data_IF_947508893909
#
_entry.id   IF_947508893909
#
_cell.length_a   1.000
_cell.length_b   1.000
_cell.length_c   1.000
_cell.angle_alpha   90.00
_cell.angle_beta   90.00
_cell.angle_gamma   90.00
#
_symmetry.space_group_name_H-M   'P 1'
#
loop_
_entity.id
_entity.type
_entity.pdbx_description
1 polymer ?
#
# COMPACT_ATOMS: atom_id res chain seq x y z
N UNK A 1 -19.64 -7.59 -37.16
CA UNK A 1 -18.14 -8.14 -37.16
C UNK A 1 -18.08 -10.00 -37.21
N UNK A 2 -17.56 -10.27 -37.93
CA UNK A 2 -17.29 -11.93 -37.72
C UNK A 2 -16.99 -12.13 -36.52
N UNK A 3 -17.35 -13.44 -35.59
CA UNK A 3 -16.76 -14.05 -34.60
C UNK A 3 -15.12 -14.17 -34.66
N UNK A 4 -14.46 -14.84 -35.99
CA UNK A 4 -13.36 -14.77 -36.07
C UNK A 4 -12.46 -13.14 -36.07
N UNK A 5 -13.36 -12.45 -36.77
CA UNK A 5 -12.46 -11.04 -36.79
C UNK A 5 -12.27 -10.76 -35.05
N UNK A 6 -13.30 -10.50 -34.35
CA UNK A 6 -12.85 -10.21 -32.59
C UNK A 6 -11.84 -11.45 -32.15
N UNK A 7 -11.84 -13.10 -32.61
CA UNK A 7 -10.64 -13.69 -32.28
C UNK A 7 -9.62 -13.59 -32.79
N UNK A 8 -9.46 -12.70 -34.12
CA UNK A 8 -7.74 -13.05 -34.55
C UNK A 8 -7.55 -11.57 -34.05
N UNK A 9 -8.26 -10.13 -33.51
CA UNK A 9 -8.05 -9.25 -33.53
C UNK A 9 -7.99 -9.47 -31.80
N UNK A 10 -8.25 -9.67 -30.95
CA UNK A 10 -8.11 -10.11 -29.58
C UNK A 10 -6.81 -10.82 -29.54
N UNK A 11 -6.62 -11.58 -30.22
CA UNK A 11 -4.85 -12.64 -30.53
C UNK A 11 -4.05 -11.73 -31.00
N UNK A 12 -4.54 -11.08 -32.27
CA UNK A 12 -3.05 -9.84 -32.25
C UNK A 12 -3.06 -8.49 -31.41
N UNK A 13 -4.02 -8.07 -30.67
CA UNK A 13 -3.89 -7.16 -29.68
C UNK A 13 -2.88 -7.74 -28.35
N UNK A 14 -3.32 -8.98 -28.19
CA UNK A 14 -3.03 -9.34 -27.00
C UNK A 14 -1.46 -10.05 -27.23
N UNK A 15 -0.76 -10.61 -28.79
CA UNK A 15 0.61 -10.34 -29.28
C UNK A 15 1.19 -8.85 -28.71
N UNK A 16 0.97 -8.17 -29.79
CA UNK A 16 1.45 -6.84 -30.00
C UNK A 16 1.46 -6.18 -28.39
N UNK A 17 0.50 -6.18 -27.39
CA UNK A 17 0.81 -5.75 -26.41
C UNK A 17 2.13 -6.06 -25.71
N UNK A 18 2.21 -7.89 -25.74
CA UNK A 18 2.99 -8.05 -24.87
C UNK A 18 4.34 -8.11 -25.64
N UNK A 19 4.51 -8.68 -26.96
CA UNK A 19 5.65 -7.95 -27.48
C UNK A 19 6.58 -6.55 -27.32
N UNK A 20 4.85 -5.37 -27.00
CA UNK A 20 5.47 -3.74 -26.33
C UNK A 20 6.02 -3.66 -24.87
N UNK A 21 5.56 -4.86 -24.30
CA UNK A 21 5.45 -4.71 -22.92
C UNK A 21 7.11 -5.53 -22.51
N UNK A 22 7.33 -6.36 -23.40
CA UNK A 22 8.84 -6.93 -23.46
C UNK A 22 9.67 -5.76 -23.36
N UNK A 23 9.66 -5.51 -25.09
CA UNK A 23 10.72 -4.41 -25.76
C UNK A 23 10.92 -3.31 -24.44
N UNK A 24 9.74 -3.01 -24.42
CA UNK A 24 9.56 -1.27 -23.15
C UNK A 24 10.22 -1.95 -21.47
N UNK A 25 9.90 -3.50 -21.36
CA UNK A 25 10.55 -3.76 -19.97
C UNK A 25 12.33 -3.88 -20.18
N UNK A 26 12.39 -4.18 -21.05
CA UNK A 26 14.01 -4.44 -21.60
C UNK A 26 14.28 -3.54 -21.86
N UNK A 27 13.99 -2.30 -22.44
CA UNK A 27 14.33 -1.03 -22.43
C UNK A 27 14.64 -0.06 -21.17
N UNK A 28 14.20 -0.35 -19.97
CA UNK A 28 14.05 0.07 -19.05
C UNK A 28 14.84 -0.50 -18.21
N UNK A 29 15.38 -1.78 -18.43
CA UNK A 29 16.35 -2.66 -17.76
C UNK A 29 17.80 -1.83 -18.10
N UNK A 30 17.47 -1.22 -19.39
CA UNK A 30 18.76 -0.81 -20.10
C UNK A 30 19.54 0.57 -19.62
N UNK A 31 18.04 1.58 -18.55
CA UNK A 31 18.51 2.29 -18.60
C UNK A 31 19.36 2.87 -17.60
N UNK A 32 20.76 3.21 -17.70
CA UNK A 32 21.84 3.63 -16.40
C UNK A 32 21.09 4.06 -15.34
N UNK A 33 20.38 4.66 -15.00
CA UNK A 33 20.08 4.95 -13.66
C UNK A 33 18.84 3.64 -13.05
N UNK A 34 18.08 3.43 -13.68
CA UNK A 34 17.73 1.81 -13.64
C UNK A 34 18.51 0.61 -12.77
N UNK A 35 19.65 0.34 -13.69
CA UNK A 35 20.88 -0.53 -13.34
C UNK A 35 21.45 0.08 -12.27
N UNK A 36 21.60 1.41 -11.88
CA UNK A 36 22.30 1.69 -10.48
C UNK A 36 21.24 0.84 -9.51
N UNK A 37 19.96 0.79 -9.45
CA UNK A 37 18.88 0.60 -8.67
C UNK A 37 18.44 -0.91 -8.25
N UNK A 38 18.82 -1.27 -9.54
CA UNK A 38 18.07 -2.18 -9.76
C UNK A 38 19.06 -3.65 -9.87
N UNK A 39 20.67 -3.66 -9.99
CA UNK A 39 21.45 -4.15 -9.95
C UNK A 39 22.71 -3.67 -8.98
N UNK A 40 23.75 -4.75 -8.46
CA UNK A 40 24.62 -4.34 -7.81
C UNK A 40 25.69 -4.13 -8.38
N UNK A 41 26.66 -2.80 -7.49
CA UNK A 41 27.41 -2.11 -8.44
C UNK A 41 28.37 -3.00 -9.37
N UNK A 42 29.32 -3.70 -9.17
CA UNK A 42 30.09 -4.68 -9.62
C UNK A 42 29.71 -5.32 -11.32
N UNK A 43 28.38 -5.38 -11.54
CA UNK A 43 27.83 -6.15 -12.16
C UNK A 43 27.15 -4.99 -13.40
N UNK A 44 26.89 -3.94 -12.51
CA UNK A 44 26.48 -2.73 -13.45
C UNK A 44 27.51 -2.27 -14.20
N UNK A 45 28.52 -1.99 -13.43
CA UNK A 45 30.11 -1.60 -14.50
C UNK A 45 30.38 -2.42 -15.11
N UNK A 46 30.62 -3.44 -14.76
CA UNK A 46 30.75 -4.76 -16.02
C UNK A 46 29.96 -4.48 -17.31
N UNK A 47 28.47 -4.63 -17.04
CA UNK A 47 27.59 -4.94 -18.06
C UNK A 47 27.64 -3.24 -18.58
N UNK A 48 27.83 -1.93 -18.20
CA UNK A 48 28.05 -0.79 -18.98
C UNK A 48 29.43 -0.54 -20.09
N UNK A 49 30.39 -1.41 -19.58
CA UNK A 49 31.87 -1.38 -20.12
C UNK A 49 31.60 -2.62 -20.97
N UNK A 50 30.65 -3.25 -21.27
CA UNK A 50 30.33 -4.42 -22.19
C UNK A 50 29.35 -3.51 -23.40
N UNK A 51 28.39 -2.60 -23.29
CA UNK A 51 27.53 -2.18 -24.09
C UNK A 51 27.74 -0.81 -24.81
N UNK A 52 28.69 -0.52 -24.49
CA UNK A 52 29.54 1.04 -25.07
C UNK A 52 29.73 1.11 -26.33
N UNK A 53 29.17 0.18 -27.31
CA UNK A 53 30.15 0.18 -28.77
C UNK A 53 29.22 0.20 -29.91
N UNK A 54 27.87 0.13 -29.21
CA UNK A 54 26.44 0.02 -30.26
C UNK A 54 26.25 1.76 -30.56
N UNK A 55 25.77 2.40 -32.36
CA UNK A 55 25.28 3.55 -31.92
C UNK A 55 23.96 3.22 -32.01
N UNK A 56 23.31 4.35 -31.40
CA UNK A 56 21.96 4.49 -31.57
C UNK A 56 21.36 3.70 -30.10
N UNK A 57 19.92 3.77 -30.06
CA UNK A 57 19.24 2.85 -28.73
C UNK A 57 19.70 1.60 -28.48
N UNK A 58 21.00 1.02 -29.49
CA UNK A 58 21.05 -0.25 -29.29
C UNK A 58 21.65 -0.71 -28.09
N UNK A 59 22.32 0.52 -27.42
CA UNK A 59 23.35 0.38 -25.84
C UNK A 59 22.17 -0.32 -25.19
N UNK A 60 21.06 0.66 -25.30
CA UNK A 60 20.09 0.29 -24.17
C UNK A 60 19.53 -1.07 -24.16
N UNK A 61 19.13 -1.13 -25.05
CA UNK A 61 18.60 -3.03 -25.60
C UNK A 61 19.63 -4.36 -24.96
N UNK A 62 20.72 -3.80 -25.07
CA UNK A 62 21.99 -4.53 -24.99
C UNK A 62 22.35 -4.57 -23.62
N UNK A 63 22.44 -3.29 -22.82
CA UNK A 63 22.56 -3.78 -21.57
C UNK A 63 21.03 -4.26 -21.11
N UNK A 64 19.83 -3.88 -21.23
CA UNK A 64 18.55 -4.88 -21.00
C UNK A 64 18.29 -6.30 -20.54
N UNK A 65 18.66 -6.40 -22.21
CA UNK A 65 19.21 -7.72 -21.99
C UNK A 65 20.20 -8.57 -21.18
N UNK A 66 20.89 -8.04 -21.27
CA UNK A 66 22.15 -8.52 -20.44
C UNK A 66 21.93 -8.01 -18.89
N UNK A 67 21.08 -7.38 -18.82
CA UNK A 67 20.84 -7.09 -17.11
C UNK A 67 19.36 -8.27 -16.77
N UNK A 68 18.63 -8.73 -17.87
CA UNK A 68 17.49 -9.35 -17.26
C UNK A 68 18.07 -10.46 -16.68
N UNK A 69 18.66 -11.35 -16.43
CA UNK A 69 19.12 -12.55 -15.49
C UNK A 69 19.90 -11.46 -13.81
N UNK A 70 20.87 -10.54 -13.94
CA UNK A 70 21.53 -10.14 -12.62
C UNK A 70 20.00 -9.37 -12.09
N UNK A 71 19.16 -8.62 -12.84
CA UNK A 71 17.91 -8.21 -12.06
C UNK A 71 17.66 -8.86 -11.73
N UNK A 72 17.19 -10.23 -12.35
CA UNK A 72 15.99 -11.50 -11.37
C UNK A 72 16.83 -12.12 -10.07
N UNK A 73 18.22 -12.15 -10.23
CA UNK A 73 18.73 -12.72 -9.15
C UNK A 73 18.85 -11.85 -7.75
N UNK A 74 18.87 -10.43 -8.10
CA UNK A 74 18.95 -9.89 -7.28
C UNK A 74 17.28 -9.09 -6.95
N UNK A 75 16.62 -9.35 -7.74
CA UNK A 75 14.94 -9.66 -7.06
C UNK A 75 14.85 -10.56 -6.34
N UNK A 76 15.06 -11.67 -6.09
CA UNK A 76 15.05 -13.10 -5.73
C UNK A 76 15.80 -12.46 -4.50
N UNK A 77 17.04 -12.40 -4.13
CA UNK A 77 17.94 -11.97 -2.90
C UNK A 77 16.50 -11.05 -2.31
N UNK A 78 16.74 -9.99 -2.95
CA UNK A 78 15.59 -8.96 -2.38
C UNK A 78 14.24 -9.49 -1.68
N UNK A 79 13.93 -10.47 -2.64
CA UNK A 79 12.60 -11.21 -1.72
C UNK A 79 12.94 -12.02 -1.00
N UNK A 80 14.15 -12.73 -0.83
CA UNK A 80 14.28 -13.56 0.55
C UNK A 80 13.45 -13.39 1.47
N UNK A 81 12.91 -12.40 2.61
CA UNK A 81 12.45 -11.75 3.46
C UNK A 81 10.99 -12.57 3.06
N UNK A 82 10.46 -12.70 2.16
CA UNK A 82 9.01 -13.02 1.91
C UNK A 82 8.56 -14.37 1.57
N UNK A 83 10.12 -14.98 1.44
CA UNK A 83 9.68 -16.54 1.40
C UNK A 83 9.43 -16.55 2.80
N UNK A 84 9.62 -16.14 3.76
CA UNK A 84 9.19 -17.12 5.15
C UNK A 84 7.74 -16.43 5.07
N UNK A 85 7.17 -15.51 4.68
CA UNK A 85 5.74 -15.65 4.44
C UNK A 85 4.62 -16.36 3.79
N UNK A 86 5.58 -16.77 2.60
CA UNK A 86 5.32 -18.07 1.67
C UNK A 86 4.65 -19.02 2.36
N UNK A 87 6.22 -19.70 3.29
CA UNK A 87 6.20 -20.75 3.63
C UNK A 87 5.10 -20.85 4.64
N UNK A 88 4.99 -19.83 5.52
CA UNK A 88 3.85 -19.92 6.94
C UNK A 88 2.71 -19.71 5.93
N UNK A 89 2.13 -18.93 4.98
CA UNK A 89 0.87 -18.81 4.59
C UNK A 89 0.54 -20.42 3.82
N UNK A 90 2.26 -21.15 3.41
CA UNK A 90 1.63 -22.62 2.54
C UNK A 90 1.28 -23.42 3.96
N UNK A 91 2.03 -23.56 4.77
CA UNK A 91 1.98 -24.21 6.08
C UNK A 91 0.46 -24.10 6.83
N UNK A 92 -0.27 -22.63 6.83
CA UNK A 92 -1.83 -22.46 6.93
C UNK A 92 -2.90 -23.08 5.96
N UNK A 93 -2.26 -22.80 4.96
CA UNK A 93 -3.17 -22.97 3.92
C UNK A 93 -3.30 -24.62 3.91
N UNK A 94 -2.60 -25.97 3.94
CA UNK A 94 -2.19 -27.03 4.02
C UNK A 94 -2.86 -27.35 5.18
N UNK A 95 -2.74 -26.94 6.39
CA UNK A 95 -3.33 -27.11 7.25
C UNK A 95 -5.10 -27.21 7.39
N UNK A 96 -5.17 -26.10 6.67
CA UNK A 96 -6.64 -25.93 6.55
C UNK A 96 -7.48 -26.65 5.42
N UNK A 97 -6.36 -27.75 4.41
CA UNK A 97 -7.31 -28.44 3.16
C UNK A 97 -6.77 -29.49 4.47
N UNK A 98 -5.92 -29.77 4.99
CA UNK A 98 -5.85 -31.65 5.44
C UNK A 98 -6.88 -31.32 6.56
N UNK A 99 -7.11 -30.91 7.47
CA UNK A 99 -8.32 -30.66 8.39
C UNK A 99 -9.52 -30.88 7.55
N UNK A 100 -9.98 -30.02 6.31
CA UNK A 100 -11.05 -30.61 6.02
C UNK A 100 -11.02 -32.03 4.76
N UNK A 101 -9.67 -32.22 4.24
CA UNK A 101 -9.78 -33.93 3.81
C UNK A 101 -10.00 -34.80 5.32
N UNK A 102 -9.46 -34.68 6.00
CA UNK A 102 -9.43 -35.57 7.51
C UNK A 102 -10.97 -35.79 8.34
N UNK A 103 -11.87 -34.63 7.76
CA UNK A 103 -13.42 -34.89 7.75
C UNK A 103 -14.15 -35.03 6.79
N UNK A 104 -13.94 -35.05 5.77
CA UNK A 104 -15.06 -35.27 3.84
C UNK A 104 -14.18 -36.63 3.55
N UNK A 105 -13.25 -36.77 3.88
CA UNK A 105 -11.97 -38.16 2.83
C UNK A 105 -11.69 -37.14 1.36
N UNK A 106 -11.54 -35.84 1.31
CA UNK A 106 -12.06 -35.37 -0.04
C UNK A 106 -10.56 -33.82 -0.03
N UNK A 107 -9.83 -33.89 -1.25
CA UNK A 107 -9.35 -32.74 -1.17
C UNK A 107 -9.31 -31.63 -1.73
N UNK A 108 -10.50 -30.63 -1.29
CA UNK A 108 -10.98 -29.45 -2.02
C UNK A 108 -11.24 -28.42 -1.07
N UNK A 109 -11.77 -27.37 -1.46
CA UNK A 109 -11.51 -26.30 -0.39
C UNK A 109 -12.80 -25.75 -0.67
N UNK A 110 -13.89 -26.15 0.50
CA UNK A 110 -14.84 -25.85 0.62
C UNK A 110 -15.19 -24.64 1.56
N UNK A 111 -15.17 -23.44 1.03
CA UNK A 111 -15.27 -23.14 2.60
C UNK A 111 -16.59 -21.61 2.12
N UNK A 112 -17.56 -21.29 3.06
CA UNK A 112 -18.17 -20.27 3.38
C UNK A 112 -17.51 -18.57 3.29
N UNK A 113 -17.19 -18.23 2.42
CA UNK A 113 -16.80 -16.74 2.39
C UNK A 113 -17.57 -15.65 2.70
N UNK A 114 -17.15 -14.59 3.17
CA UNK A 114 -18.02 -13.28 3.94
C UNK A 114 -17.04 -12.25 3.16
N UNK A 115 -17.02 -11.34 3.70
CA UNK A 115 -16.65 -10.11 3.06
C UNK A 115 -15.64 -9.46 4.01
N UNK A 116 -16.00 -9.63 5.60
CA UNK A 116 -14.89 -9.55 6.43
C UNK A 116 -14.17 -10.81 6.30
N UNK A 117 -14.05 -11.77 6.40
CA UNK A 117 -13.31 -12.94 5.88
C UNK A 117 -12.02 -12.31 5.27
N UNK A 118 -12.40 -12.27 3.81
CA UNK A 118 -11.59 -11.21 3.21
C UNK A 118 -10.30 -9.94 3.60
N UNK A 119 -11.40 -9.13 4.31
CA UNK A 119 -10.49 -7.97 5.41
C UNK A 119 -9.89 -8.79 6.51
N UNK A 120 -9.65 -10.13 7.17
CA UNK A 120 -9.01 -10.50 8.37
C UNK A 120 -7.77 -11.16 7.53
N UNK A 121 -8.31 -11.81 6.22
CA UNK A 121 -7.06 -12.39 5.49
C UNK A 121 -6.10 -11.33 4.78
N UNK A 122 -6.44 -9.92 4.41
CA UNK A 122 -5.64 -9.21 4.24
C UNK A 122 -4.87 -8.33 5.50
N UNK A 123 -5.86 -8.36 6.82
CA UNK A 123 -5.13 -7.73 7.85
C UNK A 123 -3.69 -8.90 8.31
N UNK A 124 -4.10 -10.46 8.26
CA UNK A 124 -3.49 -11.03 8.56
C UNK A 124 -2.12 -11.35 7.86
N UNK A 125 -2.36 -10.84 6.42
CA UNK A 125 -1.45 -10.40 5.65
C UNK A 125 -0.56 -9.85 5.84
N UNK A 126 -0.74 -8.08 6.07
CA UNK A 126 -0.40 -7.02 6.16
C UNK A 126 0.99 -7.90 7.50
N UNK A 127 0.50 -7.80 8.93
CA UNK A 127 1.03 -8.57 9.99
C UNK A 127 2.11 -9.13 10.21
N UNK A 128 1.78 -10.13 9.16
CA UNK A 128 2.54 -11.54 8.67
C UNK A 128 3.65 -11.06 7.82
N UNK A 129 3.71 -10.08 6.75
CA UNK A 129 4.57 -9.69 5.94
C UNK A 129 5.37 -8.44 6.99
N UNK A 130 4.86 -7.75 7.76
CA UNK A 130 5.35 -7.18 8.71
C UNK A 130 6.32 -7.47 9.45
N UNK A 131 5.72 -8.19 10.17
CA UNK A 131 6.53 -9.53 11.27
C UNK A 131 7.97 -9.98 10.52
N UNK A 132 7.25 -10.67 9.61
CA UNK A 132 8.35 -11.21 8.43
C UNK A 132 9.85 -9.97 7.86
N UNK A 133 9.48 -8.97 7.72
CA UNK A 133 10.04 -8.10 7.58
C UNK A 133 10.87 -7.10 8.66
N UNK A 134 10.79 -7.38 9.60
CA UNK A 134 10.91 -6.77 10.87
C UNK A 134 11.85 -7.86 12.00
N UNK A 135 11.85 -8.93 11.35
CA UNK A 135 12.87 -10.37 11.92
C UNK A 135 14.13 -10.85 11.14
N UNK A 136 13.90 -9.85 10.09
CA UNK A 136 15.10 -10.54 8.66
C UNK A 136 16.56 -9.60 8.89
N UNK A 137 17.44 -10.62 8.76
CA UNK A 137 18.69 -10.04 8.81
C UNK A 137 19.19 -9.39 7.45
N UNK A 138 19.39 -8.22 7.24
CA UNK A 138 19.42 -8.13 5.25
C UNK A 138 21.20 -6.88 5.88
N UNK A 139 22.14 -7.60 5.70
CA UNK A 139 23.46 -7.31 5.58
C UNK A 139 24.06 -7.24 7.05
N UNK A 140 24.88 -6.34 7.43
CA UNK A 140 26.02 -6.21 8.40
C UNK A 140 24.49 -5.85 9.82
N UNK A 141 23.63 -4.61 9.48
CA UNK A 141 23.00 -4.22 10.41
C UNK A 141 21.32 -4.53 9.93
N UNK A 142 20.89 -5.62 10.33
CA UNK A 142 19.19 -5.76 11.01
C UNK A 142 18.51 -4.46 10.62
N UNK A 143 17.16 -4.42 10.12
CA UNK A 143 16.35 -3.13 10.30
C UNK A 143 15.79 -3.12 11.67
N UNK A 144 16.00 -3.94 12.80
CA UNK A 144 15.60 -3.55 14.06
C UNK A 144 16.49 -3.12 14.85
N UNK A 145 17.63 -3.25 14.32
CA UNK A 145 19.05 -2.42 15.01
C UNK A 145 19.39 -0.60 14.81
N UNK A 146 19.24 -0.29 15.91
CA UNK A 146 19.04 1.27 15.93
C UNK A 146 21.07 1.74 16.41
N UNK A 147 21.40 2.34 16.04
CA UNK A 147 22.76 2.67 16.34
C UNK A 147 22.36 4.40 16.96
N UNK A 148 22.98 4.58 18.21
CA UNK A 148 23.06 6.12 18.75
C UNK A 148 23.32 6.79 17.69
N UNK A 149 22.78 7.79 17.87
CA UNK A 149 22.77 9.44 16.91
C UNK A 149 23.90 9.93 17.35
N UNK A 150 25.20 9.97 17.17
CA UNK A 150 26.51 10.58 17.04
C UNK A 150 26.70 11.28 16.09
N UNK A 151 27.75 12.56 16.04
CA UNK A 151 27.84 13.43 15.18
C UNK A 151 28.54 12.48 13.90
N UNK A 152 29.39 11.22 14.97
CA UNK A 152 30.33 10.91 14.16
C UNK A 152 30.00 9.55 13.11
N UNK A 153 28.58 9.34 13.85
CA UNK A 153 27.75 8.32 12.93
C UNK A 153 26.98 9.23 12.01
N UNK A 154 25.95 10.46 12.05
CA UNK A 154 25.24 10.84 11.45
C UNK A 154 25.87 11.92 10.86
N UNK A 155 27.02 11.84 9.54
CA UNK A 155 28.00 13.09 9.38
C UNK A 155 27.45 14.21 8.29
N UNK A 156 25.59 14.06 7.97
CA UNK A 156 25.11 15.26 7.38
C UNK A 156 24.20 15.64 7.49
N UNK A 157 24.15 15.29 8.84
CA UNK A 157 21.93 15.79 9.53
C UNK A 157 22.65 17.10 10.03
N UNK A 158 21.54 18.07 9.70
CA UNK A 158 21.88 19.12 10.87
C UNK A 158 21.78 19.31 12.51
N UNK A 159 21.67 20.01 13.20
CA UNK A 159 21.70 19.94 14.83
C UNK A 159 20.45 19.65 15.13
N UNK A 160 19.68 20.38 14.93
CA UNK A 160 17.76 19.72 14.93
C UNK A 160 17.65 18.70 14.69
N UNK A 161 17.93 17.96 13.76
CA UNK A 161 18.17 16.62 13.21
C UNK A 161 18.46 15.35 13.93
N UNK A 162 19.64 15.63 14.55
CA UNK A 162 20.32 15.11 15.40
C UNK A 162 19.78 15.33 16.44
N UNK A 163 19.53 16.18 17.13
CA UNK A 163 18.27 15.85 18.35
C UNK A 163 17.29 15.44 18.84
N UNK A 164 16.58 15.25 17.35
CA UNK A 164 15.38 14.78 16.96
C UNK A 164 15.55 13.24 17.02
N UNK A 165 16.47 13.11 16.90
CA UNK A 165 16.95 11.41 16.54
C UNK A 165 17.70 10.81 17.82
N UNK A 166 18.25 12.49 18.92
CA UNK A 166 18.60 11.63 19.79
C UNK A 166 17.37 11.39 20.91
N UNK A 167 16.23 12.20 21.02
CA UNK A 167 14.89 12.33 21.74
C UNK A 167 14.20 10.78 21.22
N UNK A 168 14.62 10.72 19.89
CA UNK A 168 13.61 9.53 19.68
C UNK A 168 14.05 8.12 20.24
N UNK A 169 16.00 8.14 20.27
CA UNK A 169 16.32 7.06 20.90
C UNK A 169 15.91 6.90 22.60
N UNK A 170 16.11 7.97 23.30
CA UNK A 170 15.88 8.22 24.33
C UNK A 170 14.79 8.04 24.73
N UNK A 171 13.46 8.43 23.88
CA UNK A 171 11.59 7.68 24.42
C UNK A 171 11.85 6.36 24.04
N UNK A 172 12.83 5.88 23.32
CA UNK A 172 12.88 4.38 23.05
C UNK A 172 13.28 3.90 24.18
N UNK A 173 14.28 3.91 24.94
CA UNK A 173 15.02 3.75 26.33
C UNK A 173 14.14 4.22 27.43
N UNK A 174 13.10 5.13 27.28
CA UNK A 174 12.21 5.03 28.71
C UNK A 174 11.07 4.70 28.63
N UNK A 175 10.90 3.81 27.17
CA UNK A 175 9.62 2.62 27.27
C UNK A 175 10.26 1.36 27.24
N UNK A 176 11.25 1.07 27.34
CA UNK A 176 12.18 0.01 27.82
C UNK A 176 12.05 -1.11 25.99
N UNK A 177 12.18 0.02 25.35
CA UNK A 177 11.68 -0.64 23.88
C UNK A 177 13.15 -1.39 23.67
N UNK A 178 14.59 -1.17 23.86
CA UNK A 178 15.89 -1.38 23.80
C UNK A 178 16.17 -2.62 24.03
N UNK A 179 17.31 -3.56 23.80
CA UNK A 179 18.38 -3.82 24.22
C UNK A 179 19.33 -3.60 23.47
N UNK A 180 20.80 -3.27 24.54
CA UNK A 180 21.57 -3.02 24.38
C UNK A 180 22.42 -4.53 23.58
N UNK A 181 23.16 -4.37 22.44
CA UNK A 181 24.34 -5.39 21.50
C UNK A 181 24.85 -5.55 21.74
N UNK A 182 25.88 -4.05 21.72
CA UNK A 182 27.38 -4.03 21.59
C UNK A 182 27.42 -2.46 21.11
N UNK A 183 28.61 -2.50 20.87
CA UNK A 183 29.41 -0.90 21.01
C UNK A 183 30.28 -0.73 19.73
N UNK A 184 30.26 -0.20 18.69
CA UNK A 184 30.92 0.41 17.76
C UNK A 184 32.50 0.96 18.12
N UNK A 185 33.45 0.59 17.27
CA UNK A 185 35.17 0.82 17.67
C UNK A 185 34.95 3.29 17.92
N UNK A 186 34.01 3.66 17.03
CA UNK A 186 33.59 4.73 17.35
C UNK A 186 33.07 5.33 18.08
N UNK A 187 32.64 4.44 19.74
CA UNK A 187 31.91 4.73 20.77
C UNK A 187 30.37 4.39 20.48
N UNK A 188 30.00 4.27 19.30
CA UNK A 188 28.34 4.23 19.18
C UNK A 188 27.83 3.01 19.96
N UNK A 189 26.89 3.29 20.76
CA UNK A 189 26.22 1.92 21.36
C UNK A 189 25.15 1.81 20.09
N UNK A 190 24.87 0.20 20.08
CA UNK A 190 24.02 -0.75 19.20
C UNK A 190 23.00 -1.29 20.14
N UNK A 191 21.95 -0.62 19.58
CA UNK A 191 20.59 -1.38 20.47
C UNK A 191 19.89 -2.13 19.10
N UNK A 192 18.97 -2.98 19.58
CA UNK A 192 18.24 -3.57 19.31
C UNK A 192 16.62 -3.55 19.64
N UNK A 193 15.58 -2.96 18.77
CA UNK A 193 14.45 -3.06 19.36
C UNK A 193 13.49 -4.57 19.97
N UNK A 194 12.96 -4.14 21.22
CA UNK A 194 12.32 -5.60 21.35
C UNK A 194 11.39 -6.02 20.41
N UNK A 195 10.96 -7.30 20.23
CA UNK A 195 9.87 -7.68 19.42
C UNK A 195 8.64 -6.99 19.69
N UNK A 196 8.18 -6.96 21.11
CA UNK A 196 6.93 -6.06 21.63
C UNK A 196 6.63 -4.78 21.10
N UNK A 197 7.53 -3.81 21.00
CA UNK A 197 7.52 -2.67 20.65
C UNK A 197 7.70 -2.70 19.15
N UNK A 198 7.69 -3.50 18.03
CA UNK A 198 7.99 -3.39 17.13
C UNK A 198 6.24 -3.93 16.70
N UNK A 199 5.35 -4.59 17.57
CA UNK A 199 4.18 -5.37 17.26
C UNK A 199 3.44 -3.91 17.69
N UNK A 200 3.55 -3.20 18.89
CA UNK A 200 2.69 -1.98 19.10
C UNK A 200 2.99 -0.73 18.23
N UNK A 201 3.97 -0.83 17.39
CA UNK A 201 4.09 -0.24 16.24
C UNK A 201 3.65 0.02 15.58
N UNK A 202 3.43 -1.32 14.91
CA UNK A 202 2.34 -1.81 14.07
C UNK A 202 1.09 -1.94 14.24
N UNK A 203 0.53 -1.79 15.44
CA UNK A 203 -0.76 -1.68 15.70
C UNK A 203 -0.81 0.23 15.76
N UNK A 204 -0.22 0.81 16.58
CA UNK A 204 -0.28 2.32 16.56
C UNK A 204 -0.36 2.84 15.62
N UNK A 205 1.27 2.29 14.55
CA UNK A 205 0.91 3.45 12.80
C UNK A 205 0.69 2.75 11.86
N UNK A 206 0.40 1.09 11.85
CA UNK A 206 0.03 0.39 10.81
C UNK A 206 -1.51 0.25 10.76
N UNK A 207 -2.00 -0.16 12.10
CA UNK A 207 -3.40 -0.41 12.71
C UNK A 207 -4.36 0.71 12.06
N UNK A 208 -3.86 2.12 12.76
CA UNK A 208 -4.69 2.84 13.00
C UNK A 208 -4.82 3.68 11.59
N UNK A 209 -3.95 3.78 10.98
CA UNK A 209 -4.68 4.34 9.12
C UNK A 209 -5.29 3.16 8.70
N UNK A 210 -5.11 1.90 8.70
CA UNK A 210 -5.46 0.96 8.05
C UNK A 210 -7.26 1.25 8.47
N UNK A 211 -7.07 1.27 9.82
CA UNK A 211 -8.89 1.85 10.50
C UNK A 211 -9.53 3.01 10.04
N UNK A 212 -8.50 4.15 9.81
CA UNK A 212 -9.14 5.09 9.17
C UNK A 212 -9.57 5.29 8.08
N UNK A 213 -8.61 4.36 6.86
CA UNK A 213 -9.26 4.27 5.76
C UNK A 213 -10.01 3.27 5.78
N UNK A 214 -10.92 2.00 6.03
CA UNK A 214 -11.79 1.79 6.11
C UNK A 214 -12.74 2.27 6.86
N UNK A 215 -12.80 3.55 7.99
CA UNK A 215 -14.16 4.70 8.13
C UNK A 215 -14.03 5.15 6.76
N UNK A 216 -13.32 5.78 6.23
CA UNK A 216 -13.19 6.53 4.46
C UNK A 216 -13.74 5.00 3.79
N UNK A 217 -13.74 4.17 3.49
CA UNK A 217 -14.04 3.39 2.42
C UNK A 217 -15.99 3.48 2.76
N UNK A 218 -16.11 2.87 3.85
CA UNK A 218 -17.45 2.76 4.75
C UNK A 218 -18.39 4.30 4.51
N UNK A 219 -17.47 5.13 4.42
CA UNK A 219 -18.13 6.81 4.40
C UNK A 219 -18.85 6.98 2.68
N UNK A 220 -17.51 6.66 1.85
CA UNK A 220 -17.93 7.07 0.53
C UNK A 220 -19.27 5.47 -0.22
N UNK A 221 -18.90 4.42 0.56
CA UNK A 221 -20.25 3.48 0.31
C UNK A 221 -21.63 3.81 0.82
N UNK A 222 -21.63 4.80 1.63
CA UNK A 222 -22.72 5.21 2.52
C UNK A 222 -22.91 5.98 1.76
N UNK A 223 -22.46 7.51 1.49
CA UNK A 223 -22.86 8.74 0.22
C UNK A 223 -23.25 8.30 -1.34
N UNK A 224 -22.37 7.05 -1.88
CA UNK A 224 -22.47 6.60 -2.86
C UNK A 224 -24.20 5.93 -3.28
N UNK A 225 -24.46 5.00 -2.20
CA UNK A 225 -25.51 4.60 -2.23
C UNK A 225 -26.91 5.25 -1.64
N UNK A 226 -26.46 6.38 -1.15
CA UNK A 226 -27.63 7.58 -0.91
C UNK A 226 -27.60 8.20 -2.10
N UNK A 227 -26.81 8.61 -3.06
CA UNK A 227 -26.73 9.22 -4.34
C UNK A 227 -27.04 7.90 -5.55
N UNK A 228 -26.96 6.57 -5.57
CA UNK A 228 -27.45 5.74 -6.23
C UNK A 228 -28.89 5.40 -6.33
N UNK A 229 -29.63 6.08 -4.80
CA UNK A 229 -31.07 5.96 -4.69
C UNK A 229 -31.52 6.86 -5.29
N UNK A 230 -31.15 8.02 -5.00
CA UNK A 230 -31.64 9.96 -5.36
C UNK A 230 -31.52 9.71 -6.90
N UNK A 231 -30.61 9.25 -7.74
CA UNK A 231 -30.58 8.76 -9.15
C UNK A 231 -31.47 7.53 -9.88
N UNK A 232 -32.28 6.74 -8.66
CA UNK A 232 -32.78 5.87 -9.03
C UNK A 232 -32.14 4.41 -9.59
N UNK A 233 -30.71 4.31 -9.50
CA UNK A 233 -30.05 3.11 -9.98
C UNK A 233 -30.27 2.00 -9.19
N UNK A 234 -30.63 0.61 -9.41
CA UNK A 234 -30.30 -0.34 -8.82
C UNK A 234 -29.52 -1.44 -9.36
N UNK A 235 -28.58 -1.59 -9.32
CA UNK A 235 -27.13 -2.81 -9.36
C UNK A 235 -27.27 -3.50 -8.56
N UNK A 236 -27.93 -4.77 -9.69
CA UNK A 236 -28.31 -6.13 -9.44
C UNK A 236 -27.26 -7.62 -8.66
N UNK A 237 -25.94 -7.16 -8.65
CA UNK A 237 -25.08 -7.40 -8.46
C UNK A 237 -24.02 -6.70 -7.39
N UNK A 238 -23.87 -7.24 -5.89
CA UNK A 238 -23.77 -6.77 -4.98
C UNK A 238 -22.24 -5.93 -5.31
N UNK A 239 -21.19 -6.66 -5.60
CA UNK A 239 -20.15 -6.22 -6.13
C UNK A 239 -20.12 -4.92 -6.95
N UNK A 240 -21.18 -4.97 -8.14
CA UNK A 240 -21.28 -3.78 -9.02
C UNK A 240 -21.77 -2.93 -8.22
N UNK A 241 -22.80 -2.72 -7.14
CA UNK A 241 -23.53 -2.55 -6.01
C UNK A 241 -22.24 -1.63 -5.08
N UNK A 242 -21.32 -2.13 -4.97
CA UNK A 242 -20.41 -1.71 -3.84
C UNK A 242 -19.41 -1.05 -4.79
N UNK A 243 -18.78 -0.96 -6.13
CA UNK A 243 -18.25 -0.48 -6.92
C UNK A 243 -18.47 0.38 -7.68
N UNK A 244 -20.11 0.48 -7.42
CA UNK A 244 -20.36 2.45 -7.68
C UNK A 244 -20.72 3.39 -7.06
N UNK A 245 -20.71 2.42 -5.44
CA UNK A 245 -21.06 2.83 -4.50
C UNK A 245 -19.58 3.71 -4.10
N UNK A 246 -18.56 3.02 -4.08
CA UNK A 246 -17.30 3.49 -3.36
C UNK A 246 -17.33 4.92 -4.43
N UNK A 247 -17.18 4.64 -6.27
CA UNK A 247 -16.91 5.82 -6.82
C UNK A 247 -17.73 6.75 -6.77
N UNK A 248 -19.13 6.65 -6.92
CA UNK A 248 -19.76 7.78 -6.55
C UNK A 248 -19.97 8.38 -5.14
N UNK A 249 -19.37 7.60 -4.01
CA UNK A 249 -19.33 7.86 -2.69
C UNK A 249 -18.25 9.07 -2.76
N UNK A 250 -16.94 8.54 -3.12
CA UNK A 250 -16.05 9.50 -3.18
C UNK A 250 -15.98 11.02 -3.92
N UNK A 251 -16.43 10.89 -5.46
CA UNK A 251 -17.01 12.12 -5.54
C UNK A 251 -17.79 12.84 -5.16
N UNK A 252 -18.63 12.24 -4.41
CA UNK A 252 -20.18 13.02 -3.27
C UNK A 252 -18.86 13.80 -2.28
N UNK A 253 -18.38 12.67 -1.57
CA UNK A 253 -17.24 13.20 -0.40
C UNK A 253 -16.46 14.36 -0.79
N UNK A 254 -15.58 14.29 -2.31
CA UNK A 254 -14.98 14.96 -2.88
C UNK A 254 -15.77 16.68 -2.97
N UNK A 255 -16.73 16.56 -3.15
CA UNK A 255 -17.91 17.98 -3.46
C UNK A 255 -18.15 18.52 -2.05
N UNK A 256 -18.11 17.78 -0.83
CA UNK A 256 -18.67 17.63 0.23
C UNK A 256 -17.82 18.67 0.59
N UNK A 257 -16.35 18.19 0.61
CA UNK A 257 -14.70 19.05 1.20
C UNK A 257 -14.40 20.24 0.32
N UNK A 258 -14.77 20.20 -0.83
CA UNK A 258 -14.99 21.30 -1.99
C UNK A 258 -15.15 22.20 -0.93
N UNK A 259 -16.88 21.92 -1.04
CA UNK A 259 -17.55 22.96 -0.22
C UNK A 259 -18.08 23.68 0.83
N UNK A 260 -16.69 22.95 1.84
CA UNK A 260 -16.42 23.15 3.26
C UNK A 260 -15.22 24.23 3.21
N UNK A 261 -14.74 24.03 2.38
CA UNK A 261 -13.64 24.65 1.94
C UNK A 261 -13.60 26.03 1.08
N UNK A 262 -14.70 26.21 0.53
CA UNK A 262 -15.21 27.14 -0.39
C UNK A 262 -16.07 28.02 0.88
N UNK A 263 -16.77 27.63 0.95
CA UNK A 263 -17.37 28.22 2.70
C UNK A 263 -16.57 28.51 3.54
N UNK A 264 -15.63 27.97 4.14
CA UNK A 264 -14.41 28.71 5.09
C UNK A 264 -14.06 30.12 4.40
N UNK A 265 -13.49 29.62 3.34
CA UNK A 265 -13.10 31.21 2.95
C UNK A 265 -14.07 32.52 2.55
N UNK A 266 -15.08 32.25 2.35
CA UNK A 266 -16.45 33.05 2.36
C UNK A 266 -17.23 33.68 3.77
N UNK A 267 -17.01 33.02 4.64
CA UNK A 267 -17.68 32.51 5.90
C UNK A 267 -16.51 32.37 7.38
N UNK A 268 -15.26 33.79 7.24
CA UNK A 268 -14.56 33.21 8.06
C UNK A 268 -14.88 33.21 9.59
N UNK A 269 -15.82 32.93 9.98
CA UNK A 269 -16.43 33.11 11.54
C UNK A 269 -17.05 31.28 11.57
N UNK A 270 -16.88 30.68 10.58
CA UNK A 270 -17.09 29.23 10.04
C UNK A 270 -16.07 28.67 9.81
N UNK A 271 -15.04 28.23 10.30
CA UNK A 271 -13.93 27.15 9.51
C UNK A 271 -13.92 25.90 9.76
N UNK A 272 -15.14 25.43 8.58
CA UNK A 272 -15.86 24.01 8.20
C UNK A 272 -14.48 23.44 7.45
N UNK A 273 -13.10 23.83 7.05
CA UNK A 273 -12.30 23.08 6.59
C UNK A 273 -11.19 23.18 7.76
N UNK A 274 -11.59 21.87 8.39
CA UNK A 274 -10.98 22.12 9.82
C UNK A 274 -10.99 20.38 10.62
N UNK A 275 -9.86 20.54 11.40
CA UNK A 275 -9.78 18.87 12.50
C UNK A 275 -11.27 18.33 12.81
N UNK A 276 -11.87 19.53 12.88
CA UNK A 276 -13.52 19.02 14.04
C UNK A 276 -14.55 18.86 13.38
N UNK A 277 -14.20 19.85 12.03
CA UNK A 277 -15.64 19.37 10.84
C UNK A 277 -15.54 18.47 10.03
N UNK A 278 -14.18 18.02 9.65
CA UNK A 278 -13.52 16.66 9.34
C UNK A 278 -14.38 15.44 9.96
N UNK A 279 -14.02 15.55 11.31
CA UNK A 279 -14.67 14.50 12.42
C UNK A 279 -16.22 14.45 12.32
N UNK A 280 -16.57 15.57 12.33
CA UNK A 280 -17.85 15.80 12.41
C UNK A 280 -18.69 15.19 11.16
N UNK A 281 -18.14 15.53 10.05
CA UNK A 281 -18.74 14.81 8.66
C UNK A 281 -18.54 13.57 8.58
N UNK A 282 -17.23 13.16 9.45
CA UNK A 282 -17.33 11.54 9.39
C UNK A 282 -18.51 10.81 10.42
N UNK A 283 -18.90 11.52 11.30
CA UNK A 283 -19.92 10.78 11.78
C UNK A 283 -21.25 11.86 11.49
N UNK A 284 -21.46 13.00 10.92
CA UNK A 284 -23.17 12.94 10.01
C UNK A 284 -23.04 12.34 9.09
N UNK A 285 -22.57 11.76 8.44
CA UNK A 285 -22.87 11.44 7.12
C UNK A 285 -23.24 9.91 7.33
N UNK A 286 -23.03 9.09 8.21
CA UNK A 286 -23.67 7.71 8.50
C UNK A 286 -25.07 7.71 8.95
N UNK A 287 -24.87 8.86 10.28
CA UNK A 287 -26.04 9.06 10.87
C UNK A 287 -27.62 9.99 10.30
N UNK A 288 -27.25 10.86 8.64
CA UNK A 288 -28.64 11.20 7.76
C UNK A 288 -28.37 10.15 7.03
N UNK A 289 -27.39 9.46 6.57
CA UNK A 289 -27.63 7.99 5.61
C UNK A 289 -27.89 7.03 6.62
N UNK A 290 -28.47 6.83 7.56
CA UNK A 290 -28.38 5.62 8.89
C UNK A 290 -28.98 4.23 7.73
N UNK A 291 -29.98 4.59 6.94
CA UNK A 291 -30.98 3.23 6.36
C UNK A 291 -29.74 2.67 5.51
N UNK A 292 -28.78 3.35 4.95
CA UNK A 292 -27.69 3.30 3.98
C UNK A 292 -26.16 2.53 4.41
N UNK A 293 -26.03 2.77 5.94
CA UNK A 293 -24.83 2.31 6.94
C UNK A 293 -25.42 1.06 7.44
N UNK A 294 -26.70 0.97 7.88
CA UNK A 294 -26.99 -0.19 8.57
C UNK A 294 -26.96 -1.29 7.43
N UNK A 295 -27.71 -1.13 6.16
CA UNK A 295 -27.33 -1.81 4.28
C UNK A 295 -26.18 -2.19 4.65
N UNK A 296 -25.23 -1.91 4.62
CA UNK A 296 -23.85 -1.82 4.39
C UNK A 296 -23.04 -3.03 5.65
N UNK A 297 -23.72 -2.57 6.31
CA UNK A 297 -23.27 -3.27 7.91
C UNK A 297 -23.46 -4.62 7.78
N UNK A 298 -24.92 -5.00 7.42
CA UNK A 298 -25.59 -5.72 7.22
C UNK A 298 -24.69 -6.82 6.37
N UNK A 299 -24.58 -6.49 5.07
CA UNK A 299 -24.39 -6.87 3.64
C UNK A 299 -22.72 -7.07 4.52
N UNK A 300 -22.11 -6.63 5.06
CA UNK A 300 -20.52 -6.58 5.49
C UNK A 300 -21.18 -8.43 6.16
N UNK A 301 -22.03 -8.30 7.08
CA UNK A 301 -21.80 -9.30 8.19
C UNK A 301 -22.27 -10.97 7.61
N UNK A 302 -23.43 -10.16 6.76
CA UNK A 302 -24.36 -11.22 6.31
C UNK A 302 -24.11 -11.89 5.00
N UNK A 303 -24.02 -11.13 4.05
CA UNK A 303 -23.58 -11.72 2.70
C UNK A 303 -22.26 -13.06 3.17
N UNK A 304 -22.73 -13.89 2.24
CA UNK A 304 -22.05 -14.93 1.97
C UNK A 304 -21.77 -15.48 0.69
N UNK A 305 -20.45 -15.69 0.36
CA UNK A 305 -20.76 -17.15 -0.92
C UNK A 305 -19.89 -17.93 -0.77
N UNK A 306 -19.70 -19.14 -1.00
CA UNK A 306 -19.82 -20.31 -1.11
C UNK A 306 -18.34 -20.12 -2.20
N UNK A 307 -17.04 -20.87 -1.86
CA UNK A 307 -16.01 -21.35 -2.34
C UNK A 307 -16.06 -22.58 -2.24
N UNK A 308 -16.40 -23.18 -3.71
CA UNK A 308 -16.30 -24.86 -4.20
C UNK A 308 -14.97 -25.06 -4.99
N UNK A 309 -13.86 -25.49 -4.73
CA UNK A 309 -12.61 -25.15 -5.60
C UNK A 309 -11.56 -26.36 -5.62
N UNK A 310 -11.07 -26.85 -6.31
CA UNK A 310 -10.28 -27.73 -6.47
C UNK A 310 -8.92 -26.88 -5.71
N UNK A 311 -8.15 -27.72 -4.83
CA UNK A 311 -6.95 -27.00 -3.99
C UNK A 311 -5.61 -26.92 -5.08
N UNK A 312 -6.21 -27.21 -6.31
CA UNK A 312 -5.04 -26.76 -7.63
C UNK A 312 -6.00 -25.52 -8.32
N UNK A 313 -6.66 -25.51 -8.17
CA UNK A 313 -7.09 -24.31 -8.80
C UNK A 313 -6.54 -22.86 -9.10
N UNK A 314 -5.79 -22.33 -9.89
CA UNK A 314 -4.99 -21.57 -9.92
C UNK A 314 -5.84 -19.77 -9.67
N UNK A 315 -7.12 -19.98 -9.46
CA UNK A 315 -7.69 -18.77 -8.94
C UNK A 315 -6.92 -18.98 -7.09
N UNK A 316 -6.86 -19.76 -6.72
CA UNK A 316 -6.67 -20.03 -4.99
C UNK A 316 -4.94 -18.97 -4.80
N UNK A 317 -4.54 -19.78 -6.06
CA UNK A 317 -2.92 -19.02 -6.11
C UNK A 317 -3.06 -17.51 -6.38
N UNK A 318 -3.86 -17.07 -7.77
CA UNK A 318 -3.78 -15.85 -7.66
C UNK A 318 -4.34 -14.79 -6.93
N UNK A 319 -5.45 -15.16 -6.23
CA UNK A 319 -6.46 -14.74 -5.04
C UNK A 319 -5.17 -14.40 -4.17
N UNK A 320 -4.36 -15.23 -3.52
CA UNK A 320 -3.45 -15.11 -2.61
C UNK A 320 -2.56 -14.16 -2.90
N UNK A 321 -1.71 -13.88 -4.33
CA UNK A 321 -0.50 -13.06 -5.02
C UNK A 321 -1.33 -11.57 -4.73
N UNK A 322 -2.77 -11.65 -4.92
CA UNK A 322 -3.38 -10.45 -5.02
C UNK A 322 -3.67 -9.46 -3.78
N UNK A 323 -4.00 -10.47 -2.68
CA UNK A 323 -3.97 -9.93 -1.36
C UNK A 323 -2.83 -9.77 -1.31
N UNK A 324 -1.29 -10.49 -1.28
CA UNK A 324 -0.24 -9.95 -0.99
C UNK A 324 0.55 -9.21 -1.63
N UNK A 325 -0.05 -9.20 -2.75
CA UNK A 325 0.56 -7.69 -3.14
C UNK A 325 -0.14 -6.69 -2.72
N UNK A 326 -1.61 -6.28 -2.54
CA UNK A 326 -2.13 -5.20 -2.13
C UNK A 326 -1.68 -4.81 -0.52
N UNK A 327 -1.47 -5.81 0.07
CA UNK A 327 -0.98 -5.76 1.63
C UNK A 327 0.69 -5.24 1.50
N UNK A 328 1.33 -5.75 0.71
CA UNK A 328 2.90 -5.50 0.46
C UNK A 328 2.50 -4.22 0.23
N UNK A 329 1.59 -3.32 -1.00
CA UNK A 329 1.64 -2.21 -1.07
C UNK A 329 1.01 -1.19 -0.85
N UNK A 330 0.07 -1.75 0.50
CA UNK A 330 -0.58 -1.03 1.50
C UNK A 330 0.64 -0.50 2.90
N UNK A 331 1.75 -1.48 3.17
CA UNK A 331 2.85 -1.48 4.01
C UNK A 331 4.01 -0.45 3.06
N UNK A 332 3.83 -0.79 2.26
CA UNK A 332 5.07 0.18 0.79
C UNK A 332 4.46 1.90 1.26
N UNK A 333 3.31 1.91 1.16
CA UNK A 333 2.63 3.21 1.13
C UNK A 333 2.84 4.10 2.27
N UNK A 334 2.00 3.04 3.75
CA UNK A 334 2.38 3.57 4.81
C UNK A 334 3.61 3.50 5.43
N UNK A 335 4.58 4.32 4.61
CA UNK A 335 6.54 4.58 5.10
C UNK A 335 5.90 6.00 5.40
N UNK A 336 7.39 6.11 6.35
CA UNK A 336 7.79 7.02 7.16
C UNK A 336 7.87 8.00 6.14
N UNK A 337 8.67 7.85 4.82
CA UNK A 337 8.97 8.73 3.94
C UNK A 337 8.71 8.71 2.47
N UNK A 338 7.68 9.89 2.45
CA UNK A 338 7.42 9.80 0.65
C UNK A 338 9.17 9.62 -0.60
N UNK A 339 8.52 8.79 -1.27
CA UNK A 339 9.59 8.85 -2.57
C UNK A 339 9.01 9.03 -3.78
N UNK A 340 9.21 9.98 -4.29
CA UNK A 340 9.00 10.34 -5.48
C UNK A 340 8.24 12.03 -5.69
N UNK A 341 8.04 12.55 -6.74
CA UNK A 341 8.20 14.29 -7.23
C UNK A 341 6.27 14.05 -6.75
N UNK A 342 5.78 12.77 -7.61
CA UNK A 342 3.63 13.18 -7.12
C UNK A 342 3.77 12.62 -5.47
N UNK A 343 4.70 11.81 -4.18
CA UNK A 343 4.34 11.62 -3.22
C UNK A 343 4.45 12.71 -2.66
N UNK A 344 5.61 13.55 -2.57
CA UNK A 344 5.96 14.76 -1.97
C UNK A 344 5.10 16.27 -2.48
N UNK A 345 4.63 16.17 -3.78
CA UNK A 345 4.16 17.46 -4.53
C UNK A 345 2.76 16.69 -3.88
N UNK A 346 1.67 16.03 -4.68
CA UNK A 346 0.76 16.13 -4.98
C UNK A 346 -0.36 15.49 -3.16
N UNK A 347 0.79 14.41 -3.03
CA UNK A 347 -0.12 13.65 -1.87
C UNK A 347 0.17 14.50 -0.13
N UNK A 348 1.69 14.95 -0.09
CA UNK A 348 1.93 15.71 0.93
C UNK A 348 1.76 17.03 1.05
N UNK A 349 2.45 17.73 -0.01
CA UNK A 349 2.50 19.47 -0.28
C UNK A 349 1.23 19.87 -0.12
N UNK A 350 0.66 19.69 -1.15
CA UNK A 350 -0.62 20.16 -1.57
C UNK A 350 -1.94 19.50 -0.81
N UNK A 351 -1.98 19.04 0.10
CA UNK A 351 -2.88 18.39 0.99
C UNK A 351 -2.53 19.32 2.57
N UNK A 352 -1.24 19.32 2.98
CA UNK A 352 -0.29 19.81 3.51
C UNK A 352 -0.75 21.78 3.84
N UNK A 353 -0.62 21.96 2.70
CA UNK A 353 -0.92 23.59 2.04
C UNK A 353 -2.53 23.67 2.41
N UNK A 354 -3.20 22.69 1.65
CA UNK A 354 -4.62 23.14 2.41
C UNK A 354 -5.39 23.08 3.52
N UNK A 355 -4.79 22.43 4.40
CA UNK A 355 -4.84 22.34 6.00
C UNK A 355 -4.35 23.37 6.43
N UNK A 356 -3.09 24.29 6.13
CA UNK A 356 -2.81 25.34 6.41
C UNK A 356 -3.08 26.37 6.35
N UNK A 357 -3.72 26.83 4.77
CA UNK A 357 -4.92 27.79 4.80
C UNK A 357 -5.90 27.64 4.97
N UNK A 358 -6.37 26.41 5.71
CA UNK A 358 -7.59 26.60 6.50
C UNK A 358 -9.15 26.51 5.35
N UNK A 359 -8.66 27.06 4.11
CA UNK A 359 -9.65 27.17 2.98
C UNK A 359 -8.97 26.76 1.70
N UNK A 360 -10.00 27.05 0.93
CA UNK A 360 -9.89 26.63 -0.98
C UNK A 360 -8.73 27.53 -1.17
N UNK A 361 -7.61 27.07 -1.87
CA UNK A 361 -6.39 27.59 -2.96
C UNK A 361 -6.82 28.02 -4.05
N UNK A 362 -7.15 29.14 -4.42
CA UNK A 362 -7.55 29.30 -5.80
C UNK A 362 -6.08 29.09 -7.03
N UNK A 363 -4.71 28.98 -6.96
CA UNK A 363 -3.76 28.19 -7.65
C UNK A 363 -4.06 26.83 -7.78
N UNK A 364 -4.97 26.49 -7.08
CA UNK A 364 -4.82 24.74 -7.09
C UNK A 364 -6.02 24.67 -7.96
N UNK A 365 -6.55 23.34 -8.96
CA UNK A 365 -7.85 23.22 -10.13
C UNK A 365 -8.63 22.49 -8.98
N UNK A 366 -9.88 22.77 -8.69
CA UNK A 366 -10.86 23.05 -7.97
C UNK A 366 -11.44 21.06 -7.61
N UNK A 367 -11.05 20.21 -8.94
CA UNK A 367 -11.68 18.69 -8.17
C UNK A 367 -10.23 17.63 -8.55
N UNK A 368 -9.42 17.82 -7.15
CA UNK A 368 -8.17 16.94 -6.75
C UNK A 368 -8.51 16.10 -5.68
N UNK A 369 -7.87 14.56 -5.80
CA UNK A 369 -8.12 14.00 -4.64
C UNK A 369 -7.46 14.57 -3.69
N UNK A 370 -6.69 15.67 -3.93
CA UNK A 370 -6.33 16.19 -2.45
C UNK A 370 -6.95 16.60 -1.29
N UNK A 371 -8.36 17.23 -1.44
CA UNK A 371 -9.18 17.38 -0.56
C UNK A 371 -9.14 15.72 0.21
N UNK A 372 -9.28 14.94 -0.43
CA UNK A 372 -9.39 13.36 0.65
C UNK A 372 -8.10 13.34 1.31
N UNK A 373 -7.33 13.57 0.39
CA UNK A 373 -5.63 13.15 1.33
C UNK A 373 -5.26 14.28 2.31
N UNK A 374 -6.14 15.66 2.39
CA UNK A 374 -5.93 16.37 3.40
C UNK A 374 -6.27 16.13 4.58
N UNK A 375 -7.57 14.92 5.03
CA UNK A 375 -8.21 14.61 5.91
C UNK A 375 -7.16 14.17 6.96
N UNK A 376 -6.24 13.24 6.18
CA UNK A 376 -4.67 12.71 6.75
C UNK A 376 -4.40 13.98 7.66
N UNK A 377 -4.12 15.00 7.08
CA UNK A 377 -3.37 16.09 8.20
C UNK A 377 -4.40 17.03 8.46
N UNK A 378 -5.28 17.03 8.44
CA UNK A 378 -6.83 17.31 9.63
C UNK A 378 -6.93 16.32 10.77
N UNK A 379 -6.62 15.06 10.55
CA UNK A 379 -6.00 14.36 12.11
C UNK A 379 -5.30 14.95 12.99
#
# INVERSE_FOLDING_TARGET
MQKQTIKYLSIAFFVVLLIWGIYTFLYYLGVPYHGLVLLERPVFDALTGSCTGSEGDLPYLCRGLNSFWPFLENSFRRMSPLLWYAIISFVLYGGVLGAYAFRTGRMQLKLSMRPWHVLLLFVGSLWLIFTVFASVQQGDLPPRRIVEPLPRVYTNVGEEGLQTLQDNLDRLKDQNCLVHVGQFDNGAQVYEIKRFCIQKSFVTRVMSLFIFILVLLFEMLVAGRAVLHWIRLKPNRLFLEAMLSVGLGACAFIALLWTFAVVSLHAPSLPLFSASAGWVLLLILPLAGYKHALYWLKQFLSASWECDRSWRDPIILLTWLLITYLAFNFLSVVRPFPIGWDDLGSYLNRPRLMVSYGHFIFSMAPFFWEYLTSLGFLL
#
